data_IF_421098209912
#
_entry.id   IF_421098209912
#
_cell.length_a   1.000
_cell.length_b   1.000
_cell.length_c   1.000
_cell.angle_alpha   90.00
_cell.angle_beta   90.00
_cell.angle_gamma   90.00
#
_symmetry.space_group_name_H-M   'P 1'
#
loop_
_entity.id
_entity.type
_entity.pdbx_description
1 polymer ?
#
# COMPACT_ATOMS: atom_id res chain seq x y z
N UNK A 1 4.03 5.92 -18.54
CA UNK A 1 4.59 6.27 -16.95
C UNK A 1 3.57 5.45 -16.11
N UNK A 2 3.53 5.08 -15.09
CA UNK A 2 2.38 4.60 -14.55
C UNK A 2 2.69 5.14 -12.98
N UNK A 3 1.62 5.42 -12.24
CA UNK A 3 1.34 6.08 -10.99
C UNK A 3 1.51 4.95 -9.70
N UNK A 4 0.89 3.95 -9.96
CA UNK A 4 0.31 3.05 -9.28
C UNK A 4 0.00 2.13 -10.21
N UNK A 5 0.28 0.36 -9.74
CA UNK A 5 -0.28 -0.25 -10.57
C UNK A 5 0.32 -1.87 -9.95
N UNK A 6 -0.83 -2.75 -10.13
CA UNK A 6 -1.31 -4.01 -9.25
C UNK A 6 -1.29 -4.91 -10.57
N UNK A 7 -0.27 -6.18 -10.40
CA UNK A 7 -0.41 -7.72 -11.11
C UNK A 7 -0.48 -8.44 -10.17
N UNK A 8 -1.11 -9.68 -10.96
CA UNK A 8 -1.41 -11.25 -10.41
C UNK A 8 -3.04 -11.31 -10.21
N UNK A 9 -3.60 -11.97 -9.64
CA UNK A 9 -4.63 -13.10 -9.70
C UNK A 9 -5.35 -11.84 -9.19
N UNK A 10 -6.10 -10.73 -8.65
CA UNK A 10 -6.48 -9.78 -8.56
C UNK A 10 -6.36 -8.40 -8.90
N UNK A 11 -5.19 -7.98 -10.09
CA UNK A 11 -5.62 -6.69 -10.53
C UNK A 11 -6.28 -5.85 -11.43
N UNK A 12 -7.39 -6.42 -11.88
CA UNK A 12 -8.00 -5.72 -12.22
C UNK A 12 -9.31 -5.23 -11.43
N UNK A 13 -9.43 -5.30 -9.94
CA UNK A 13 -10.11 -4.77 -8.80
C UNK A 13 -9.00 -4.03 -7.84
N UNK A 14 -7.61 -4.52 -7.96
CA UNK A 14 -6.88 -3.52 -6.84
C UNK A 14 -6.63 -2.13 -8.22
N UNK A 15 -6.55 -2.47 -9.54
CA UNK A 15 -5.87 -1.44 -10.38
C UNK A 15 -7.31 -0.19 -10.57
N UNK A 16 -8.59 -1.25 -10.54
CA UNK A 16 -9.71 0.06 -10.31
C UNK A 16 -9.32 0.62 -8.82
N UNK A 17 -9.47 -0.28 -7.81
CA UNK A 17 -9.41 1.00 -6.46
C UNK A 17 -8.13 2.47 -6.60
N UNK A 18 -7.12 1.66 -7.40
CA UNK A 18 -5.87 2.71 -7.61
C UNK A 18 -6.15 4.18 -7.79
N UNK A 19 -6.89 3.25 -9.26
CA UNK A 19 -7.52 4.92 -10.35
C UNK A 19 -8.45 5.16 -9.37
N UNK A 20 -9.34 4.69 -9.11
CA UNK A 20 -10.40 5.95 -7.86
C UNK A 20 -9.62 7.21 -7.22
N UNK A 21 -8.46 6.17 -5.84
CA UNK A 21 -7.55 7.24 -5.43
C UNK A 21 -7.19 8.09 -5.95
N UNK A 22 -6.04 7.95 -6.87
CA UNK A 22 -5.46 8.43 -7.95
C UNK A 22 -5.72 9.63 -8.66
N UNK A 23 -7.46 9.32 -8.68
CA UNK A 23 -7.68 10.78 -9.19
C UNK A 23 -8.52 11.30 -8.54
N UNK A 24 -8.76 11.40 -7.17
CA UNK A 24 -8.73 12.16 -5.71
C UNK A 24 -7.75 13.10 -5.54
N UNK A 25 -6.70 12.61 -4.84
CA UNK A 25 -5.50 12.85 -4.28
C UNK A 25 -4.37 12.15 -5.87
N UNK A 26 -3.38 13.20 -5.48
CA UNK A 26 -2.14 12.86 -6.48
C UNK A 26 -0.68 12.87 -5.81
N UNK A 27 -0.80 13.74 -4.41
CA UNK A 27 0.22 14.07 -3.51
C UNK A 27 0.46 13.45 -2.41
N UNK A 28 1.25 12.20 -2.62
CA UNK A 28 1.12 11.16 -1.14
C UNK A 28 2.47 11.30 -0.89
N UNK A 29 2.48 11.53 0.81
CA UNK A 29 3.63 11.26 1.49
C UNK A 29 4.08 9.81 1.55
N UNK A 30 5.35 9.28 1.75
CA UNK A 30 5.70 7.88 1.78
C UNK A 30 4.50 7.19 2.57
N UNK A 31 4.50 7.53 3.67
CA UNK A 31 3.49 6.97 4.68
C UNK A 31 2.08 6.63 3.90
N UNK A 32 1.08 7.29 3.44
CA UNK A 32 0.52 7.56 3.15
C UNK A 32 0.30 6.90 1.77
N UNK A 33 1.59 6.64 0.91
CA UNK A 33 1.81 5.64 -0.11
C UNK A 33 1.67 4.24 0.38
N UNK A 34 2.52 3.76 1.04
CA UNK A 34 2.64 2.52 1.81
C UNK A 34 0.87 1.70 2.65
N UNK A 35 0.75 3.18 2.75
CA UNK A 35 -0.71 3.06 3.54
C UNK A 35 -1.89 2.77 2.24
N UNK A 36 -1.83 3.23 1.51
CA UNK A 36 -2.59 2.77 0.02
C UNK A 36 -2.28 1.74 -0.75
N UNK A 37 -1.32 1.26 -0.66
CA UNK A 37 -0.86 0.00 -1.06
C UNK A 37 -1.21 -1.17 -0.40
N UNK A 38 -1.34 -1.08 1.10
CA UNK A 38 -1.65 -2.42 2.13
C UNK A 38 -3.37 -2.14 1.67
N UNK A 39 -4.02 -0.90 2.00
CA UNK A 39 -5.31 -1.43 1.52
C UNK A 39 -5.46 -1.43 0.17
N UNK A 40 -5.02 -1.16 -0.77
CA UNK A 40 -5.42 -1.46 -2.20
C UNK A 40 -5.43 -2.99 -2.35
N UNK A 41 -4.32 -3.65 -1.36
CA UNK A 41 -4.32 -5.32 -1.79
C UNK A 41 -5.11 -6.02 -0.56
N UNK A 42 -5.80 -5.31 0.68
CA UNK A 42 -6.66 -5.79 1.34
C UNK A 42 -7.99 -5.52 0.96
N UNK A 43 -8.41 -4.83 -0.23
CA UNK A 43 -9.98 -4.57 -0.68
C UNK A 43 -9.56 -5.47 -1.95
N UNK A 44 -8.64 -5.33 -2.75
CA UNK A 44 -8.66 -6.60 -4.21
C UNK A 44 -8.82 -7.78 -3.25
N UNK A 45 -7.93 -8.15 -2.54
CA UNK A 45 -8.51 -9.53 -1.96
C UNK A 45 -9.02 -10.10 -0.98
N UNK A 46 -9.96 -8.72 -0.38
CA UNK A 46 -11.14 -9.03 1.06
C UNK A 46 -10.51 -9.61 1.92
N UNK A 47 -8.91 -9.18 2.57
CA UNK A 47 -8.41 -10.11 3.59
C UNK A 47 -8.06 -8.66 4.07
N UNK A 48 -7.65 -9.52 5.69
CA UNK A 48 -6.88 -8.42 6.36
C UNK A 48 -5.87 -9.22 6.78
N UNK A 49 -4.27 -8.04 6.31
CA UNK A 49 -3.29 -8.76 6.76
C UNK A 49 -2.85 -9.12 7.82
N UNK A 50 -2.41 -9.86 8.87
CA UNK A 50 -1.54 -9.72 9.64
C UNK A 50 0.13 -9.25 9.36
N UNK A 51 0.88 -8.32 9.76
CA UNK A 51 2.47 -7.94 10.25
C UNK A 51 2.88 -9.06 9.46
N UNK A 52 3.35 -10.33 9.87
CA UNK A 52 3.20 -11.41 9.19
C UNK A 52 2.99 -12.07 7.67
N UNK A 53 2.08 -11.75 7.44
CA UNK A 53 1.56 -12.56 6.33
C UNK A 53 2.05 -11.03 4.65
N UNK A 54 2.19 -10.16 4.82
CA UNK A 54 2.32 -9.31 4.44
C UNK A 54 4.22 -8.62 4.29
N UNK A 55 4.76 -8.30 3.03
CA UNK A 55 5.72 -7.98 3.23
C UNK A 55 6.14 -6.42 1.87
N UNK A 56 6.51 -5.69 1.93
CA UNK A 56 6.06 -4.06 2.19
C UNK A 56 8.12 -3.51 1.71
N UNK A 57 8.39 -3.45 0.06
CA UNK A 57 9.90 -2.76 0.10
C UNK A 57 9.46 -1.25 -0.25
N UNK A 58 9.97 -0.33 0.69
CA UNK A 58 9.95 1.19 0.39
C UNK A 58 11.50 1.54 -0.66
N UNK A 59 11.02 2.19 -1.27
CA UNK A 59 12.26 3.54 -1.81
C UNK A 59 11.35 4.91 -1.95
N UNK A 60 12.84 5.67 -1.51
CA UNK A 60 12.03 7.50 -1.52
C UNK A 60 13.49 8.11 -1.84
N UNK A 61 13.21 9.14 -1.80
CA UNK A 61 14.16 10.25 -2.44
C UNK A 61 15.27 10.70 -1.48
N UNK A 62 14.41 10.54 -0.23
CA UNK A 62 15.46 10.95 1.44
C UNK A 62 16.58 9.68 1.49
N UNK A 63 15.68 8.25 1.12
CA UNK A 63 16.75 7.48 1.49
C UNK A 63 16.64 6.45 0.25
N UNK A 64 17.47 6.75 -0.74
CA UNK A 64 17.48 5.88 -2.78
C UNK A 64 17.87 4.38 -2.14
N UNK A 65 18.21 4.18 -1.03
CA UNK A 65 18.21 2.56 -0.91
C UNK A 65 16.97 1.53 -0.81
N UNK A 66 16.88 0.31 -1.32
CA UNK A 66 15.37 -0.40 -1.15
C UNK A 66 15.84 -0.75 -0.10
N UNK A 67 15.19 -0.28 1.25
CA UNK A 67 14.75 -1.06 2.01
C UNK A 67 13.19 -1.68 2.59
N UNK A 68 13.10 -3.14 3.11
CA UNK A 68 12.46 -3.92 3.01
C UNK A 68 11.39 -3.20 5.24
N UNK A 69 10.29 -3.22 5.37
CA UNK A 69 9.65 -2.55 6.21
C UNK A 69 10.19 -3.58 7.00
N UNK A 70 9.83 -3.59 8.61
CA UNK A 70 10.08 -4.77 9.36
C UNK A 70 8.68 -4.59 9.84
N UNK A 71 8.28 -5.80 10.63
CA UNK A 71 6.93 -6.27 10.99
C UNK A 71 6.33 -5.22 11.95
N UNK A 72 7.22 -4.44 13.19
CA UNK A 72 6.88 -3.53 13.73
C UNK A 72 6.40 -2.21 13.38
N UNK A 73 7.21 -2.50 11.91
CA UNK A 73 6.71 -0.92 10.93
C UNK A 73 5.52 -1.10 10.13
N UNK A 74 5.42 -2.66 10.08
CA UNK A 74 3.84 -3.21 8.98
C UNK A 74 2.80 -2.82 10.24
N UNK A 75 2.96 -3.20 11.47
CA UNK A 75 1.75 -3.31 12.47
C UNK A 75 1.27 -1.97 12.97
N UNK A 76 2.33 -0.92 12.92
CA UNK A 76 1.99 0.62 13.06
C UNK A 76 1.11 0.95 11.74
N UNK A 77 1.52 0.57 10.26
CA UNK A 77 0.37 1.27 9.46
C UNK A 77 -1.10 0.26 9.32
N UNK A 78 -1.03 -0.99 9.59
CA UNK A 78 -1.89 -1.73 9.84
C UNK A 78 -2.96 -0.66 10.68
N UNK A 79 -2.35 -0.75 12.10
CA UNK A 79 -3.50 -0.27 13.12
C UNK A 79 -4.39 1.31 12.30
N UNK A 80 -2.83 1.90 11.59
CA UNK A 80 -3.75 2.92 10.93
C UNK A 80 -4.40 3.51 10.15
N UNK A 81 -4.73 2.10 9.45
CA UNK A 81 -5.60 1.19 8.00
C UNK A 81 -6.78 1.02 8.50
N UNK A 82 -7.32 0.46 9.93
CA UNK A 82 -7.87 0.10 10.80
C UNK A 82 -8.56 1.21 11.24
N UNK A 83 -7.49 2.04 11.78
CA UNK A 83 -8.75 3.31 12.65
C UNK A 83 -9.16 4.13 11.45
N UNK A 84 -8.88 4.16 10.17
CA UNK A 84 -9.16 5.02 9.21
C UNK A 84 -10.51 4.51 8.37
N UNK A 85 -10.94 3.13 8.01
CA UNK A 85 -11.94 2.29 7.78
C UNK A 85 -12.97 2.58 8.75
#
# INVERSE_FOLDING_TARGET
SYRAISVGSKQIEANTYLEKKLKKKQDYTLEEAIQLAISCLSTGLSVDFKPSEVEVGVVSTSDPHFRTLTETELDKHLTIIAEKD
#
